data_IF_791596138557
#
_entry.id   IF_791596138557
#
_cell.length_a   1.000
_cell.length_b   1.000
_cell.length_c   1.000
_cell.angle_alpha   90.00
_cell.angle_beta   90.00
_cell.angle_gamma   90.00
#
_symmetry.space_group_name_H-M   'P 1'
#
loop_
_entity.id
_entity.type
_entity.pdbx_description
1 polymer ?
#
# COMPACT_ATOMS: atom_id res chain seq x y z
N UNK A 1 -4.43 -20.35 18.37
CA UNK A 1 -4.23 -19.20 18.16
C UNK A 1 -3.29 -18.36 17.78
N UNK A 2 -1.91 -17.82 17.04
CA UNK A 2 -0.94 -16.71 17.02
C UNK A 2 -1.96 -15.08 17.17
N UNK A 3 -2.12 -14.43 17.53
CA UNK A 3 -2.49 -13.11 17.99
C UNK A 3 -1.56 -12.56 17.16
N UNK A 4 -0.43 -12.77 16.27
CA UNK A 4 0.55 -11.29 15.76
C UNK A 4 0.18 -10.89 14.48
N UNK A 5 -0.04 -9.61 14.78
CA UNK A 5 0.65 -8.29 13.56
C UNK A 5 1.49 -8.26 13.04
N UNK A 6 1.91 -7.32 11.92
CA UNK A 6 2.83 -7.73 10.84
C UNK A 6 2.84 -5.86 10.69
N UNK A 7 4.09 -5.24 10.81
CA UNK A 7 4.08 -3.33 10.41
C UNK A 7 5.13 -3.60 9.30
N UNK A 8 5.20 -3.31 8.16
CA UNK A 8 5.85 -2.99 7.75
C UNK A 8 5.63 -1.53 6.55
N UNK A 9 6.58 -1.52 5.44
CA UNK A 9 7.19 0.19 4.75
C UNK A 9 6.78 -0.51 3.54
N UNK A 10 6.43 0.69 2.63
CA UNK A 10 6.47 0.25 1.68
C UNK A 10 6.40 1.61 0.12
N UNK A 11 7.63 1.90 -0.14
CA UNK A 11 7.34 3.60 -0.49
C UNK A 11 7.88 4.34 1.08
N UNK A 12 6.65 5.37 0.59
CA UNK A 12 5.99 6.13 1.84
C UNK A 12 5.41 5.88 2.42
N UNK A 13 4.56 4.51 1.72
CA UNK A 13 3.26 4.14 2.18
C UNK A 13 3.84 3.19 3.76
N UNK A 14 3.19 2.90 4.97
CA UNK A 14 2.92 2.18 5.92
C UNK A 14 1.93 1.38 5.99
N UNK A 15 2.03 -0.28 5.95
CA UNK A 15 1.01 -1.07 6.54
C UNK A 15 0.96 -2.19 7.36
N UNK A 16 -0.28 -2.22 7.66
CA UNK A 16 -0.39 -2.91 9.29
C UNK A 16 -1.60 -4.45 8.64
N UNK A 17 -0.81 -5.12 9.12
CA UNK A 17 -1.53 -6.82 9.11
C UNK A 17 -1.40 -7.28 10.08
N UNK A 18 -2.90 -7.95 10.77
CA UNK A 18 -3.85 -8.35 11.83
C UNK A 18 -4.41 -9.23 11.52
N UNK A 19 -4.53 -10.30 12.42
CA UNK A 19 -5.93 -11.32 12.26
C UNK A 19 -5.67 -11.71 13.26
N UNK A 20 -7.27 -11.31 13.86
CA UNK A 20 -7.84 -11.64 15.21
C UNK A 20 -8.37 -12.67 15.24
N UNK A 21 -8.85 -13.15 14.38
CA UNK A 21 -9.68 -14.63 14.69
C UNK A 21 -10.63 -15.11 13.14
N UNK A 22 -11.19 -15.76 13.41
CA UNK A 22 -12.07 -16.63 12.65
C UNK A 22 -13.40 -15.67 12.55
N UNK A 23 -14.11 -15.50 10.87
CA UNK A 23 -15.16 -14.68 10.82
C UNK A 23 -16.27 -15.35 11.62
N UNK A 24 -16.27 -16.77 12.49
CA UNK A 24 -17.64 -17.07 12.83
C UNK A 24 -17.82 -16.73 14.28
N UNK A 25 -16.83 -16.14 14.80
CA UNK A 25 -16.91 -15.02 16.18
C UNK A 25 -16.84 -13.53 16.22
N UNK A 26 -17.42 -12.98 16.86
CA UNK A 26 -17.67 -11.41 17.24
C UNK A 26 -16.23 -10.72 17.64
N UNK A 27 -15.13 -11.56 16.97
CA UNK A 27 -13.51 -10.93 17.42
C UNK A 27 -13.33 -9.32 17.34
N UNK A 28 -14.27 -8.68 16.30
CA UNK A 28 -14.15 -7.19 15.98
C UNK A 28 -14.62 -6.62 17.39
N UNK A 29 -15.77 -6.80 17.93
CA UNK A 29 -16.75 -6.34 19.30
C UNK A 29 -15.71 -6.32 20.34
N UNK A 30 -14.73 -7.32 20.21
CA UNK A 30 -12.97 -7.22 21.59
C UNK A 30 -13.02 -6.10 21.84
N UNK A 31 -12.85 -5.56 22.94
CA UNK A 31 -12.45 -4.08 23.07
C UNK A 31 -11.03 -3.92 23.19
N UNK A 32 -10.25 -4.57 22.99
CA UNK A 32 -8.36 -4.65 22.90
C UNK A 32 -8.23 -4.83 21.03
N UNK A 33 -9.46 -5.37 20.27
CA UNK A 33 -9.26 -5.31 18.97
C UNK A 33 -9.40 -4.28 18.47
N UNK A 34 -10.28 -3.73 18.59
CA UNK A 34 -10.67 -2.32 18.46
C UNK A 34 -9.73 -1.41 18.63
N UNK A 35 -9.10 -1.62 19.94
CA UNK A 35 -7.50 -0.81 20.06
C UNK A 35 -6.82 -0.91 19.13
N UNK A 36 -6.61 -2.16 19.02
CA UNK A 36 -4.97 -2.37 18.29
C UNK A 36 -5.78 -1.50 16.33
N UNK A 37 -6.58 -2.11 16.04
CA UNK A 37 -7.70 -1.10 15.09
C UNK A 37 -7.14 0.08 14.88
N UNK A 38 -7.47 0.98 16.01
CA UNK A 38 -7.31 1.93 16.17
C UNK A 38 -5.90 2.76 16.01
N UNK A 39 -4.92 2.01 16.80
CA UNK A 39 -3.97 2.26 16.71
C UNK A 39 -3.23 2.63 15.25
N UNK A 40 -3.31 0.89 14.75
CA UNK A 40 -2.87 0.43 13.55
C UNK A 40 -3.46 1.81 12.47
N UNK A 41 -4.59 1.96 12.98
CA UNK A 41 -4.80 3.10 11.64
C UNK A 41 -4.24 4.62 11.57
N UNK A 42 -3.79 5.32 12.79
CA UNK A 42 -3.19 6.30 13.89
C UNK A 42 -2.21 5.86 12.66
N UNK A 43 -1.19 4.90 13.40
CA UNK A 43 0.27 4.73 12.72
C UNK A 43 0.37 4.39 11.45
N UNK A 44 -1.17 4.09 10.64
CA UNK A 44 -0.42 4.30 8.85
C UNK A 44 -1.12 5.32 8.23
N UNK A 45 -1.17 6.33 9.49
CA UNK A 45 -1.68 7.83 8.45
C UNK A 45 -0.34 8.63 7.75
N UNK A 46 -0.55 8.94 6.56
CA UNK A 46 0.31 9.35 5.88
C UNK A 46 1.34 10.44 6.19
N UNK A 47 2.85 10.60 6.25
CA UNK A 47 3.27 11.57 7.23
C UNK A 47 3.85 12.25 5.91
N UNK A 48 4.11 11.75 4.58
CA UNK A 48 4.07 12.65 3.72
C UNK A 48 3.23 13.17 2.68
N UNK A 49 3.40 14.60 2.14
CA UNK A 49 2.09 14.47 1.00
C UNK A 49 2.32 13.73 -0.32
N UNK A 50 1.11 13.28 -0.62
CA UNK A 50 1.02 12.37 -1.84
C UNK A 50 1.64 13.30 -3.10
N UNK A 51 2.74 12.84 -3.13
CA UNK A 51 3.08 13.80 -4.91
C UNK A 51 2.11 13.14 -5.83
N UNK A 52 1.55 14.22 -6.51
CA UNK A 52 0.46 13.68 -8.06
C UNK A 52 1.99 12.96 -8.93
N UNK A 53 1.37 11.67 -8.88
CA UNK A 53 2.37 10.77 -10.53
C UNK A 53 2.06 11.75 -11.53
N UNK A 54 3.06 12.47 -11.89
CA UNK A 54 2.68 12.56 -13.37
C UNK A 54 2.83 11.33 -14.68
N UNK A 55 1.65 10.63 -14.48
CA UNK A 55 1.30 9.66 -15.13
C UNK A 55 1.22 10.58 -16.91
N UNK A 56 2.71 10.66 -17.30
CA UNK A 56 2.34 11.01 -18.63
C UNK A 56 2.17 10.61 -19.68
N UNK A 57 1.03 10.90 -20.36
CA UNK A 57 0.28 9.81 -21.66
C UNK A 57 0.84 9.71 -22.40
N UNK A 58 1.74 8.54 -22.36
CA UNK A 58 2.15 7.86 -23.73
C UNK A 58 1.68 7.44 -24.27
N UNK A 59 1.61 7.64 -26.36
CA UNK A 59 0.53 7.29 -27.21
C UNK A 59 0.66 5.93 -27.24
N UNK A 60 0.04 5.25 -27.70
CA UNK A 60 -0.83 3.52 -27.71
C UNK A 60 0.60 2.91 -27.94
N UNK A 61 1.18 3.61 -29.13
CA UNK A 61 2.62 2.99 -29.95
C UNK A 61 3.87 3.58 -29.53
N UNK A 62 4.13 4.04 -28.29
CA UNK A 62 5.03 4.99 -28.04
C UNK A 62 6.73 4.50 -27.45
N UNK A 63 6.13 2.80 -27.92
CA UNK A 63 7.77 1.61 -27.29
C UNK A 63 7.95 1.28 -28.82
N UNK A 64 7.27 1.70 -30.11
CA UNK A 64 7.07 1.18 -31.46
C UNK A 64 8.11 2.55 -32.10
N UNK A 65 8.75 3.47 -31.46
CA UNK A 65 9.70 4.78 -32.04
C UNK A 65 10.79 4.84 -32.10
N UNK A 66 11.33 3.25 -31.54
CA UNK A 66 13.08 3.09 -31.20
C UNK A 66 13.68 2.11 -32.56
N UNK A 67 13.05 2.69 -33.40
CA UNK A 67 13.80 2.45 -34.75
C UNK A 67 14.34 3.45 -35.90
N UNK A 68 14.05 4.61 -35.84
CA UNK A 68 14.15 5.67 -36.36
C UNK A 68 15.40 6.36 -35.78
N UNK A 69 16.42 6.27 -35.20
CA UNK A 69 17.46 7.05 -34.31
C UNK A 69 18.71 6.13 -34.16
N UNK A 70 19.43 4.89 -34.13
CA UNK A 70 20.56 4.53 -34.08
C UNK A 70 21.39 4.53 -34.87
N UNK A 71 21.20 5.31 -36.60
CA UNK A 71 21.59 4.98 -37.31
C UNK A 71 22.42 6.49 -37.65
N UNK A 72 23.40 7.18 -37.43
CA UNK A 72 24.13 8.07 -37.64
C UNK A 72 24.99 8.85 -36.09
N UNK A 73 26.38 8.23 -36.92
CA UNK A 73 27.47 8.67 -35.49
C UNK A 73 28.65 7.31 -35.51
#
# INVERSE_FOLDING_TARGET
MFRSGVAYRRGLGRVFYFSPGDQEYPVYHHPDIQRVLSNAAAWAAPVSERRALTADPHPRDWFLADDAGRQAG
#
